data_IF_529754990749
#
_entry.id   IF_529754990749
#
_cell.length_a   1.000
_cell.length_b   1.000
_cell.length_c   1.000
_cell.angle_alpha   90.00
_cell.angle_beta   90.00
_cell.angle_gamma   90.00
#
_symmetry.space_group_name_H-M   'P 1'
#
loop_
_entity.id
_entity.type
_entity.pdbx_description
1 polymer ?
#
# COMPACT_ATOMS: atom_id res chain seq x y z
N UNK A 1 4.94 14.90 -2.44
CA UNK A 1 5.94 15.28 -2.72
C UNK A 1 6.85 16.29 -2.17
N UNK A 2 6.43 17.05 -1.93
CA UNK A 2 6.84 18.30 -0.49
C UNK A 2 8.08 17.71 0.58
N UNK A 3 6.82 16.46 0.91
CA UNK A 3 8.15 15.31 1.93
C UNK A 3 9.32 14.61 1.45
N UNK A 4 8.84 14.00 0.41
CA UNK A 4 10.16 13.37 -0.52
C UNK A 4 11.25 14.29 -0.70
N UNK A 5 10.81 15.66 -1.52
CA UNK A 5 11.75 16.64 -1.22
C UNK A 5 12.86 16.84 -0.53
N UNK A 6 12.03 17.22 0.59
CA UNK A 6 12.61 17.73 2.04
C UNK A 6 13.38 16.66 2.32
N UNK A 7 13.34 15.44 2.45
CA UNK A 7 14.14 14.39 2.63
C UNK A 7 14.53 13.94 1.83
N UNK A 8 14.67 13.85 0.31
CA UNK A 8 16.28 14.33 -0.23
C UNK A 8 16.91 15.14 -0.27
N UNK A 9 16.47 16.59 -0.31
CA UNK A 9 17.26 17.35 0.12
C UNK A 9 18.52 17.41 1.51
N UNK A 10 17.54 17.23 2.78
CA UNK A 10 18.32 16.76 3.73
C UNK A 10 19.37 15.62 3.70
N UNK A 11 19.13 14.14 2.94
CA UNK A 11 19.90 13.55 3.21
C UNK A 11 21.07 13.90 2.22
N UNK A 12 21.27 14.28 1.42
CA UNK A 12 22.34 15.32 -0.15
C UNK A 12 22.89 16.05 1.19
N UNK A 13 22.37 16.64 2.04
CA UNK A 13 22.73 18.01 3.17
C UNK A 13 23.70 17.58 4.07
N UNK A 14 23.18 16.20 4.53
CA UNK A 14 23.77 15.08 5.35
C UNK A 14 24.81 13.92 4.44
N UNK A 15 24.68 14.31 3.43
CA UNK A 15 25.97 12.75 3.15
C UNK A 15 26.84 12.98 3.04
N UNK A 16 27.76 13.88 3.78
CA UNK A 16 28.95 13.80 4.41
C UNK A 16 29.09 13.82 5.78
N UNK A 17 28.12 13.44 6.85
CA UNK A 17 28.47 13.07 7.88
C UNK A 17 28.65 11.63 7.95
N UNK A 18 29.93 11.33 8.84
CA UNK A 18 30.38 9.82 9.04
C UNK A 18 29.68 9.20 10.07
N UNK A 19 28.81 10.00 11.02
CA UNK A 19 27.73 9.47 11.59
C UNK A 19 26.19 9.02 11.76
N UNK A 20 26.01 9.30 10.24
CA UNK A 20 24.81 8.86 9.38
C UNK A 20 24.96 7.65 8.44
N UNK A 21 26.61 7.53 7.80
CA UNK A 21 27.31 6.76 7.14
C UNK A 21 27.12 5.29 7.70
N UNK A 22 26.06 4.58 7.20
CA UNK A 22 26.34 3.13 7.87
C UNK A 22 25.53 2.68 8.77
N UNK A 23 24.49 3.04 9.04
CA UNK A 23 23.04 3.06 9.67
C UNK A 23 21.78 3.01 8.49
N UNK A 24 22.07 1.70 8.76
CA UNK A 24 20.54 0.87 7.68
C UNK A 24 19.22 1.08 7.75
N UNK A 25 18.88 1.92 9.10
CA UNK A 25 17.48 1.99 9.34
C UNK A 25 17.24 3.23 9.98
N UNK A 26 18.20 3.91 9.30
CA UNK A 26 17.74 5.64 9.39
C UNK A 26 16.14 5.74 8.63
N UNK A 27 15.57 6.67 9.64
CA UNK A 27 14.14 6.97 9.01
C UNK A 27 14.61 8.59 8.82
N UNK A 28 14.84 8.56 7.61
CA UNK A 28 15.37 10.35 7.51
C UNK A 28 14.44 11.24 7.96
N UNK A 29 12.52 10.83 8.14
CA UNK A 29 11.68 11.89 8.26
C UNK A 29 11.81 12.14 9.73
N UNK A 30 12.03 11.08 10.88
CA UNK A 30 12.34 11.49 12.18
C UNK A 30 13.59 12.34 12.59
N UNK A 31 14.72 11.57 11.62
CA UNK A 31 16.25 12.60 11.66
C UNK A 31 15.77 14.37 11.68
N UNK A 32 15.53 14.16 10.30
CA UNK A 32 14.97 15.69 10.56
C UNK A 32 14.44 16.77 11.34
N UNK A 33 13.63 16.12 12.36
CA UNK A 33 12.72 16.68 13.68
C UNK A 33 13.49 16.97 14.60
N UNK A 34 13.67 18.24 15.12
CA UNK A 34 14.16 18.34 16.51
C UNK A 34 13.85 18.04 17.70
N UNK A 35 14.81 17.42 18.61
CA UNK A 35 14.42 16.49 19.19
C UNK A 35 13.54 16.31 20.59
N UNK A 36 13.01 17.83 20.71
CA UNK A 36 11.67 18.25 21.17
C UNK A 36 10.76 17.97 20.88
N UNK A 37 10.70 17.86 19.33
CA UNK A 37 9.56 17.52 18.60
C UNK A 37 9.25 16.01 18.07
N UNK A 38 10.28 15.08 17.95
CA UNK A 38 10.31 13.85 17.74
C UNK A 38 9.58 12.76 18.27
N UNK A 39 9.39 12.90 19.61
CA UNK A 39 8.19 11.68 20.70
C UNK A 39 6.71 12.30 20.11
N UNK A 40 6.06 13.33 20.28
CA UNK A 40 5.19 14.04 19.77
C UNK A 40 4.76 13.42 18.00
N UNK A 41 5.99 13.83 17.30
CA UNK A 41 5.83 12.76 15.77
C UNK A 41 5.75 11.69 15.54
N UNK A 42 6.32 10.81 16.67
CA UNK A 42 5.91 9.41 16.72
C UNK A 42 4.56 9.15 17.20
N UNK A 43 4.05 9.63 18.14
CA UNK A 43 2.58 9.26 18.46
C UNK A 43 1.81 9.94 17.54
N UNK A 44 2.20 11.16 16.67
CA UNK A 44 1.18 11.70 15.82
C UNK A 44 0.69 10.36 14.82
N UNK A 45 2.24 9.89 13.93
CA UNK A 45 2.46 8.99 13.07
C UNK A 45 1.71 7.95 13.51
N UNK A 46 1.72 7.49 14.82
CA UNK A 46 1.59 5.92 15.32
C UNK A 46 -0.19 6.31 15.36
N UNK A 47 -0.90 7.26 15.55
CA UNK A 47 -2.26 7.71 15.60
C UNK A 47 -3.03 7.63 13.88
N UNK A 48 -2.15 8.38 12.76
CA UNK A 48 -2.45 8.11 11.86
C UNK A 48 -2.47 6.73 11.03
N UNK A 49 -1.03 5.97 11.55
CA UNK A 49 -1.03 4.60 11.38
C UNK A 49 -2.73 3.39 11.83
N UNK A 50 -3.24 3.95 12.85
CA UNK A 50 -4.39 3.38 13.35
C UNK A 50 -5.24 3.84 12.69
N UNK A 51 -5.72 4.83 12.37
CA UNK A 51 -7.04 5.56 11.68
C UNK A 51 -6.48 4.71 10.13
N UNK A 52 -5.61 4.60 9.93
CA UNK A 52 -5.41 4.20 8.38
C UNK A 52 -5.49 2.54 8.09
N UNK A 53 -5.60 2.07 9.26
CA UNK A 53 -5.63 0.58 9.42
C UNK A 53 -6.93 0.56 9.57
N UNK A 54 -8.08 1.21 10.53
CA UNK A 54 -9.27 1.22 10.25
C UNK A 54 -10.19 1.39 8.83
N UNK A 55 -9.17 2.31 8.27
CA UNK A 55 -9.73 2.63 6.85
C UNK A 55 -10.00 1.42 5.64
N UNK A 56 -8.67 0.71 5.69
CA UNK A 56 -8.29 -0.09 5.23
C UNK A 56 -9.61 -2.10 5.35
N UNK A 57 -9.42 -1.69 6.73
CA UNK A 57 -10.65 -2.38 7.42
C UNK A 57 -11.80 -2.74 6.74
N UNK A 58 -12.30 -1.20 6.51
CA UNK A 58 -13.56 -0.35 6.22
C UNK A 58 -14.04 -0.87 4.55
N UNK A 59 -12.76 -0.54 3.73
CA UNK A 59 -12.87 -0.77 2.60
C UNK A 59 -12.41 -2.12 2.13
N UNK A 60 -12.04 -3.01 2.75
CA UNK A 60 -12.57 -4.45 2.35
C UNK A 60 -13.53 -5.05 2.88
N UNK A 61 -14.36 -4.55 3.36
CA UNK A 61 -15.62 -4.91 4.16
C UNK A 61 -16.47 -4.12 2.75
N UNK A 62 -16.31 -3.48 2.49
CA UNK A 62 -17.39 -3.19 1.77
C UNK A 62 -16.66 -3.43 0.06
N UNK A 63 -15.37 -4.23 -0.36
CA UNK A 63 -15.34 -4.61 -1.61
C UNK A 63 -15.69 -5.85 -1.42
N UNK A 64 -15.90 -6.70 -0.24
CA UNK A 64 -16.30 -8.09 0.11
C UNK A 64 -17.79 -8.16 -0.13
N UNK A 65 -18.37 -7.49 0.40
CA UNK A 65 -19.77 -6.91 0.38
C UNK A 65 -20.10 -6.27 -1.02
N UNK A 66 -19.42 -5.85 -2.09
CA UNK A 66 -20.04 -5.56 -3.21
C UNK A 66 -19.71 -6.84 -4.33
N UNK A 67 -18.67 -7.51 -3.50
CA UNK A 67 -18.20 -8.71 -4.74
C UNK A 67 -19.17 -9.64 -4.63
N UNK A 68 -20.03 -9.85 -3.53
CA UNK A 68 -20.97 -10.99 -2.85
C UNK A 68 -22.31 -10.87 -3.56
N UNK A 69 -22.11 -9.33 -4.20
CA UNK A 69 -23.49 -8.98 -4.51
C UNK A 69 -23.77 -8.90 -5.78
N UNK A 70 -22.51 -9.57 -6.63
CA UNK A 70 -22.15 -9.34 -8.14
C UNK A 70 -21.83 -11.13 -8.31
N UNK A 71 -22.47 -12.16 -7.35
CA UNK A 71 -21.97 -13.18 -7.57
C UNK A 71 -20.38 -13.62 -7.13
N UNK A 72 -19.63 -13.34 -7.28
CA UNK A 72 -18.00 -13.12 -7.79
C UNK A 72 -17.58 -13.78 -6.24
N UNK A 73 -18.53 -13.58 -5.08
CA UNK A 73 -17.90 -14.41 -3.94
C UNK A 73 -19.09 -15.72 -3.28
N UNK A 74 -19.05 -16.39 -2.54
CA UNK A 74 -19.99 -16.47 -1.62
C UNK A 74 -20.63 -15.87 -0.89
N UNK A 75 -22.06 -15.69 -0.64
CA UNK A 75 -22.72 -15.20 0.34
C UNK A 75 -22.19 -14.92 1.72
N UNK A 76 -21.87 -14.25 2.15
CA UNK A 76 -21.40 -14.14 3.71
C UNK A 76 -22.52 -13.28 4.55
N UNK A 77 -22.44 -13.63 5.65
CA UNK A 77 -23.01 -13.24 6.92
C UNK A 77 -22.46 -11.30 6.89
N UNK A 78 -23.28 -10.86 6.39
CA UNK A 78 -23.42 -8.90 6.83
C UNK A 78 -23.60 -8.40 8.20
N UNK A 79 -23.14 -8.41 9.22
CA UNK A 79 -23.80 -7.47 10.19
C UNK A 79 -23.83 -6.26 9.99
N UNK A 80 -24.92 -5.65 10.39
CA UNK A 80 -24.94 -4.05 10.38
C UNK A 80 -24.73 -3.88 11.74
N UNK A 81 -23.82 -2.85 12.35
CA UNK A 81 -23.80 -2.72 14.07
C UNK A 81 -24.10 -1.69 14.57
N UNK A 82 -25.03 -0.58 12.92
CA UNK A 82 -25.78 0.46 13.95
C UNK A 82 -26.82 0.62 13.01
N UNK A 83 -28.42 1.30 13.07
CA UNK A 83 -29.32 1.33 12.63
C UNK A 83 -28.88 2.28 11.16
N UNK A 84 -27.52 3.30 11.29
CA UNK A 84 -27.10 4.02 10.08
C UNK A 84 -26.23 2.94 8.86
N UNK A 85 -27.15 3.35 8.02
CA UNK A 85 -26.46 2.80 6.58
C UNK A 85 -25.05 2.77 6.37
N UNK A 86 -24.02 2.39 7.12
CA UNK A 86 -22.86 2.91 6.60
C UNK A 86 -21.76 1.64 6.90
N UNK A 87 -22.16 1.17 8.35
CA UNK A 87 -21.63 -0.16 9.09
C UNK A 87 -21.58 -1.06 8.73
N UNK A 88 -20.99 -1.68 7.65
CA UNK A 88 -20.48 -3.04 7.95
C UNK A 88 -19.41 -3.94 8.76
N UNK A 89 -19.54 -5.22 9.06
CA UNK A 89 -19.33 -6.06 9.63
C UNK A 89 -19.31 -7.64 8.87
N UNK A 90 -18.39 -7.75 8.50
CA UNK A 90 -18.31 -9.35 8.23
C UNK A 90 -17.12 -10.05 8.70
N UNK A 91 -17.79 -11.10 9.59
CA UNK A 91 -17.06 -11.97 10.63
C UNK A 91 -15.62 -12.57 9.85
N UNK A 92 -16.08 -13.04 9.11
CA UNK A 92 -14.87 -14.08 8.26
C UNK A 92 -14.02 -13.21 7.56
N UNK A 93 -14.16 -12.38 7.17
CA UNK A 93 -13.32 -10.94 6.43
C UNK A 93 -12.10 -10.87 7.52
N UNK A 94 -13.13 -10.31 8.44
CA UNK A 94 -11.93 -9.54 9.69
C UNK A 94 -10.90 -10.78 10.58
N UNK A 95 -11.61 -12.18 10.59
CA UNK A 95 -11.02 -13.25 10.71
C UNK A 95 -9.57 -13.44 9.85
N UNK A 96 -9.93 -13.45 8.50
CA UNK A 96 -8.98 -14.05 7.62
C UNK A 96 -7.96 -12.48 7.05
N UNK A 97 -8.12 -11.35 7.79
CA UNK A 97 -7.39 -10.29 7.66
C UNK A 97 -6.38 -10.10 8.91
N UNK A 98 -7.05 -10.99 9.87
CA UNK A 98 -6.54 -11.04 11.52
C UNK A 98 -5.49 -12.21 11.04
N UNK A 99 -5.63 -12.96 11.09
CA UNK A 99 -4.72 -14.01 10.44
C UNK A 99 -3.69 -13.90 9.49
N UNK A 100 -4.49 -13.37 8.68
CA UNK A 100 -3.28 -12.87 7.34
C UNK A 100 -2.21 -11.67 8.52
N UNK A 101 -2.43 -10.60 8.67
CA UNK A 101 -1.44 -9.93 9.49
C UNK A 101 -0.72 -10.68 10.64
N UNK A 102 -0.75 -11.36 11.00
CA UNK A 102 -0.23 -12.11 12.05
C UNK A 102 1.01 -12.80 11.46
N UNK A 103 0.21 -13.87 9.83
CA UNK A 103 1.24 -14.33 9.17
C UNK A 103 2.06 -13.54 9.23
N UNK A 104 2.06 -12.41 8.33
CA UNK A 104 2.89 -11.54 7.58
C UNK A 104 3.85 -10.70 8.58
N UNK A 105 3.52 -10.27 9.96
CA UNK A 105 4.20 -9.89 10.94
C UNK A 105 4.95 -10.92 11.14
N UNK A 106 4.88 -12.27 11.27
CA UNK A 106 5.60 -13.41 12.07
C UNK A 106 6.91 -14.08 10.71
N UNK A 107 6.13 -13.46 9.45
CA UNK A 107 7.00 -14.23 8.60
C UNK A 107 8.67 -12.83 8.42
N UNK A 108 7.86 -11.62 8.28
CA UNK A 108 8.77 -10.69 7.60
C UNK A 108 9.82 -9.92 8.41
N UNK A 109 8.70 -9.91 9.69
CA UNK A 109 9.68 -9.36 11.08
C UNK A 109 10.48 -8.26 11.11
N UNK A 110 10.58 -7.77 9.82
CA UNK A 110 11.32 -6.52 9.54
C UNK A 110 10.65 -5.86 8.72
N UNK A 111 10.77 -4.56 8.89
CA UNK A 111 9.81 -3.40 8.30
C UNK A 111 10.50 -3.18 6.75
N UNK A 112 11.10 -3.33 6.37
CA UNK A 112 11.95 -3.29 5.02
C UNK A 112 11.66 -4.03 3.90
N UNK A 113 11.51 -5.10 4.49
CA UNK A 113 10.87 -6.49 3.57
C UNK A 113 9.20 -6.57 3.80
N UNK A 114 8.84 -5.66 4.47
CA UNK A 114 7.13 -5.85 4.48
C UNK A 114 7.15 -4.73 3.63
N UNK A 115 7.68 -3.51 3.41
CA UNK A 115 7.62 -2.18 2.48
C UNK A 115 7.74 -3.03 0.60
N UNK A 116 9.11 -4.08 0.55
CA UNK A 116 9.39 -4.51 -0.33
C UNK A 116 8.29 -5.03 -1.18
N UNK A 117 7.69 -6.51 -0.34
CA UNK A 117 6.16 -7.04 -0.31
C UNK A 117 4.84 -6.32 -0.92
N UNK A 118 4.87 -5.54 -0.13
CA UNK A 118 3.64 -4.18 -0.27
C UNK A 118 4.31 -3.58 -1.54
N UNK A 119 4.95 -3.15 -1.89
CA UNK A 119 5.37 -2.19 -3.09
C UNK A 119 5.14 -3.32 -4.26
N UNK A 120 5.39 -4.15 -4.76
CA UNK A 120 4.86 -5.59 -4.72
C UNK A 120 3.37 -5.65 -5.33
N UNK A 121 2.88 -6.01 -4.71
CA UNK A 121 1.76 -5.85 -4.50
C UNK A 121 0.72 -5.07 -4.43
N UNK A 122 1.36 -3.66 -4.16
CA UNK A 122 0.48 -2.76 -5.06
C UNK A 122 0.68 -2.33 -6.64
N UNK A 123 1.79 -2.17 -7.21
CA UNK A 123 2.15 -2.30 -8.78
C UNK A 123 1.66 -3.50 -9.12
N UNK A 124 1.32 -4.70 -8.81
CA UNK A 124 0.64 -5.98 -9.45
C UNK A 124 -0.99 -5.48 -9.89
N UNK A 125 -1.63 -4.75 -8.30
CA UNK A 125 -3.01 -4.36 -8.70
C UNK A 125 -3.27 -3.20 -9.59
N UNK A 126 -2.11 -2.26 -9.16
CA UNK A 126 -2.12 -1.10 -10.59
C UNK A 126 -1.92 -1.65 -11.96
N UNK A 127 -1.27 -2.72 -12.32
CA UNK A 127 -1.34 -3.37 -13.44
C UNK A 127 -2.82 -4.28 -14.01
N UNK A 128 -3.24 -4.32 -13.10
CA UNK A 128 -4.28 -5.41 -13.19
C UNK A 128 -5.47 -4.04 -13.56
N UNK A 129 -5.66 -3.01 -12.84
CA UNK A 129 -7.08 -2.02 -12.84
C UNK A 129 -6.59 -1.35 -13.93
N UNK A 130 -5.45 -0.79 -14.98
CA UNK A 130 -4.93 -0.69 -16.00
C UNK A 130 -5.72 -1.58 -17.13
N UNK A 131 -5.14 -2.67 -16.82
CA UNK A 131 -5.37 -3.60 -18.17
C UNK A 131 -7.19 -3.90 -18.01
N UNK A 132 -7.99 -3.90 -16.83
CA UNK A 132 -9.47 -3.81 -16.44
C UNK A 132 -9.50 -2.51 -17.69
N UNK A 133 -9.27 -1.52 -16.80
CA UNK A 133 -9.40 0.21 -17.83
C UNK A 133 -9.58 -0.17 -19.16
N UNK A 134 -8.74 -0.84 -19.45
CA UNK A 134 -8.33 -0.92 -21.11
C UNK A 134 -9.48 -1.57 -21.50
N UNK A 135 -9.45 -2.89 -21.20
CA UNK A 135 -10.89 -3.63 -21.73
C UNK A 135 -12.50 -2.86 -21.22
N UNK A 136 -12.69 -2.27 -20.93
CA UNK A 136 -13.80 -1.67 -20.41
C UNK A 136 -13.73 -0.16 -21.54
N UNK A 137 -12.76 0.50 -21.53
CA UNK A 137 -12.76 1.65 -22.73
C UNK A 137 -12.92 0.76 -24.35
N UNK A 138 -12.50 -0.36 -24.29
CA UNK A 138 -12.74 -0.97 -26.06
C UNK A 138 -13.77 -1.26 -25.94
N UNK A 139 -14.31 -2.20 -24.79
CA UNK A 139 -15.36 -3.19 -25.48
C UNK A 139 -16.30 -2.22 -25.47
N UNK A 140 -16.96 -1.46 -23.86
CA UNK A 140 -17.80 -0.83 -23.65
C UNK A 140 -18.17 1.00 -24.17
N UNK A 141 -17.18 1.76 -24.45
CA UNK A 141 -17.20 2.57 -25.09
C UNK A 141 -16.68 2.81 -26.43
N UNK A 142 -15.81 1.93 -26.87
CA UNK A 142 -15.71 1.59 -28.33
C UNK A 142 -15.23 2.46 -28.81
N UNK A 143 -14.03 2.85 -28.00
CA UNK A 143 -12.93 4.19 -28.41
C UNK A 143 -11.67 3.00 -29.20
N UNK A 144 -11.24 3.68 -30.52
CA UNK A 144 -10.84 2.93 -31.32
C UNK A 144 -8.92 3.20 -30.83
N UNK A 145 -8.43 4.34 -30.57
CA UNK A 145 -7.13 4.61 -30.41
C UNK A 145 -6.60 5.57 -29.06
N UNK A 146 -7.80 6.06 -28.07
CA UNK A 146 -7.72 6.25 -26.94
C UNK A 146 -7.35 5.08 -25.67
N UNK A 147 -7.90 4.00 -25.33
CA UNK A 147 -7.13 3.08 -24.72
C UNK A 147 -5.89 2.26 -24.87
N UNK A 148 -5.37 2.25 -25.83
CA UNK A 148 -4.32 1.89 -26.94
C UNK A 148 -3.20 2.66 -26.23
N UNK A 149 -3.09 4.04 -26.40
CA UNK A 149 -2.21 5.12 -26.02
C UNK A 149 -2.32 4.79 -24.54
N UNK A 150 -3.38 4.86 -23.70
CA UNK A 150 -3.69 4.95 -22.28
C UNK A 150 -2.63 3.79 -21.87
N UNK A 151 -3.18 2.55 -22.18
CA UNK A 151 -2.26 1.59 -21.66
C UNK A 151 -1.14 1.51 -22.15
N UNK A 152 -0.65 1.53 -22.63
CA UNK A 152 0.71 1.66 -23.40
C UNK A 152 1.64 2.58 -22.53
N UNK A 153 1.05 3.64 -22.06
CA UNK A 153 1.81 4.45 -21.33
C UNK A 153 1.40 4.34 -19.75
N UNK A 154 0.85 3.82 -19.41
CA UNK A 154 0.26 3.10 -17.71
C UNK A 154 1.08 2.22 -17.74
N UNK A 155 1.32 1.25 -18.64
CA UNK A 155 1.83 -0.13 -18.46
C UNK A 155 3.23 -0.21 -18.40
N UNK A 156 3.83 0.47 -19.37
CA UNK A 156 4.96 1.45 -19.66
C UNK A 156 5.92 2.00 -17.85
N UNK A 157 5.01 2.62 -17.31
CA UNK A 157 5.33 3.74 -16.37
C UNK A 157 5.00 2.52 -14.88
N UNK A 158 4.17 1.63 -14.71
CA UNK A 158 3.86 0.52 -13.77
C UNK A 158 4.65 -0.58 -14.12
N UNK A 159 4.93 -0.84 -14.95
CA UNK A 159 6.26 -2.20 -15.13
C UNK A 159 7.69 -1.71 -14.91
N UNK A 160 8.11 -0.11 -14.87
CA UNK A 160 9.14 0.42 -14.50
C UNK A 160 8.41 -0.15 -12.60
N UNK A 161 8.10 0.52 -12.26
CA UNK A 161 7.82 -0.02 -10.69
C UNK A 161 7.83 -1.02 -10.41
N UNK A 162 7.20 -2.20 -11.51
CA UNK A 162 7.52 -3.60 -10.91
C UNK A 162 8.40 -3.80 -10.99
N UNK A 163 9.34 -3.55 -12.08
CA UNK A 163 10.82 -4.23 -11.82
C UNK A 163 11.30 -3.91 -10.83
N UNK A 164 11.20 -2.45 -10.40
CA UNK A 164 12.30 -2.11 -9.30
C UNK A 164 11.50 -2.75 -8.19
N UNK A 165 9.92 -2.75 -8.05
CA UNK A 165 9.76 -3.64 -6.37
C UNK A 165 10.48 -5.37 -6.56
N UNK A 166 10.36 -5.77 -7.81
CA UNK A 166 10.50 -6.78 -8.12
C UNK A 166 12.18 -7.16 -7.35
N UNK A 167 12.95 -6.13 -8.17
CA UNK A 167 14.51 -6.04 -7.64
C UNK A 167 14.66 -5.83 -6.10
N UNK A 168 14.27 -4.95 -5.30
CA UNK A 168 14.23 -4.69 -4.17
C UNK A 168 13.34 -6.38 -3.39
N UNK A 169 12.92 -6.64 -4.20
CA UNK A 169 12.56 -8.21 -3.58
C UNK A 169 12.92 -9.25 -3.03
N UNK A 170 13.74 -9.63 -4.22
CA UNK A 170 14.81 -10.38 -4.40
C UNK A 170 16.35 -9.77 -3.62
N UNK A 171 16.43 -8.74 -3.70
CA UNK A 171 17.71 -8.50 -2.69
C UNK A 171 17.59 -8.25 -1.35
N UNK A 172 16.98 -8.54 -0.63
CA UNK A 172 16.66 -7.93 0.54
C UNK A 172 14.88 -8.72 1.37
N UNK A 173 13.95 -8.93 0.41
CA UNK A 173 12.34 -8.66 0.69
C UNK A 173 12.21 -10.52 0.86
N UNK A 174 13.16 -11.54 0.44
CA UNK A 174 12.65 -12.91 0.17
C UNK A 174 13.99 -14.11 1.40
N UNK A 175 14.77 -13.21 2.18
CA UNK A 175 16.03 -14.04 2.33
C UNK A 175 16.51 -12.72 3.56
N UNK A 176 16.23 -13.02 4.77
CA UNK A 176 17.17 -13.11 5.71
C UNK A 176 16.88 -14.17 7.17
#
# INVERSE_FOLDING_TARGET
LLSYLGQGAWLLANASNPSLVGIHDLNPFFEMLNSNVRPFAVILSTLAAIIASQALITGAFSLVSEASRLDLMPHMQVFYPAETKGQLYIPMVNNVMLVGCVIVVLLFQNSAHMEAAYGLAITLTMMCTTLLLFFYLHEERKLKVAPWIFAAFFLLLEGFFFVSSLTKFFHGGYFT
#
